data_IF_109406623978
#
_entry.id   IF_109406623978
#
_cell.length_a   1.000
_cell.length_b   1.000
_cell.length_c   1.000
_cell.angle_alpha   90.00
_cell.angle_beta   90.00
_cell.angle_gamma   90.00
#
_symmetry.space_group_name_H-M   'P 1'
#
loop_
_entity.id
_entity.type
_entity.pdbx_description
1 polymer ?
#
# COMPACT_ATOMS: atom_id res chain seq x y z
N UNK A 1 -11.11 -0.45 -19.36
CA UNK A 1 -12.01 -1.15 -19.65
C UNK A 1 -13.42 -0.81 -20.85
N UNK A 2 -12.77 0.69 -21.41
CA UNK A 2 -13.71 1.27 -22.94
C UNK A 2 -12.48 0.87 -23.81
N UNK A 3 -11.71 0.28 -23.88
CA UNK A 3 -10.94 -0.56 -25.01
C UNK A 3 -11.43 -2.11 -25.06
N UNK A 4 -11.37 -2.80 -24.13
CA UNK A 4 -12.00 -3.79 -24.07
C UNK A 4 -13.82 -4.32 -24.63
N UNK A 5 -14.55 -2.88 -24.36
CA UNK A 5 -15.93 -3.37 -25.07
C UNK A 5 -16.03 -2.40 -26.56
N UNK A 6 -15.16 -1.99 -26.70
CA UNK A 6 -15.09 -1.59 -28.22
C UNK A 6 -14.12 -2.07 -29.38
N UNK A 7 -13.67 -3.48 -28.60
CA UNK A 7 -12.60 -4.49 -29.41
C UNK A 7 -11.45 -3.32 -30.15
N UNK A 8 -11.10 -2.96 -29.15
CA UNK A 8 -9.89 -1.50 -29.72
C UNK A 8 -8.64 -2.11 -28.99
N UNK A 9 -7.59 -1.76 -30.00
CA UNK A 9 -6.35 -2.42 -29.19
C UNK A 9 -6.28 -1.61 -27.79
N UNK A 10 -5.70 -2.90 -26.64
CA UNK A 10 -5.11 -2.21 -25.30
C UNK A 10 -3.87 -1.11 -24.94
N UNK A 11 -4.30 -0.03 -24.40
CA UNK A 11 -3.63 0.80 -23.83
C UNK A 11 -1.93 -0.28 -23.81
N UNK A 12 -0.92 0.30 -23.80
CA UNK A 12 0.47 -0.36 -23.26
C UNK A 12 0.29 -0.73 -21.78
N UNK A 13 -0.49 0.10 -20.96
CA UNK A 13 -0.36 -0.21 -19.17
C UNK A 13 -1.58 -0.61 -18.79
N UNK A 14 -2.58 -1.17 -19.58
CA UNK A 14 -3.81 -1.84 -19.50
C UNK A 14 -3.93 -3.08 -18.74
N UNK A 15 -4.91 -3.08 -17.40
CA UNK A 15 -5.19 -3.96 -16.36
C UNK A 15 -4.81 -5.27 -16.93
N UNK A 16 -3.72 -5.95 -16.83
CA UNK A 16 -3.76 -7.51 -16.69
C UNK A 16 -4.85 -7.80 -16.30
N UNK A 17 -5.52 -7.95 -15.09
CA UNK A 17 -6.11 -8.45 -14.15
C UNK A 17 -7.96 -8.47 -15.22
N UNK A 18 -7.91 -7.10 -15.74
CA UNK A 18 -9.00 -7.10 -16.27
C UNK A 18 -9.11 -7.24 -18.18
N UNK A 19 -7.75 -7.64 -18.51
CA UNK A 19 -7.70 -8.27 -19.98
C UNK A 19 -7.62 -9.97 -19.56
N UNK A 20 -7.31 -10.05 -18.53
CA UNK A 20 -7.46 -11.92 -18.00
C UNK A 20 -8.62 -12.47 -17.90
N UNK A 21 -9.58 -11.40 -17.40
CA UNK A 21 -10.85 -11.61 -16.84
C UNK A 21 -11.88 -11.41 -18.16
N UNK A 22 -11.66 -10.82 -18.82
CA UNK A 22 -12.30 -10.09 -19.96
C UNK A 22 -12.30 -11.53 -21.11
N UNK A 23 -10.91 -12.08 -21.39
CA UNK A 23 -10.64 -13.11 -21.98
C UNK A 23 -11.56 -14.27 -21.35
N UNK A 24 -11.30 -14.75 -20.44
CA UNK A 24 -11.99 -15.77 -19.27
C UNK A 24 -13.38 -15.68 -19.31
N UNK A 25 -14.42 -14.30 -19.17
CA UNK A 25 -15.90 -14.76 -19.60
C UNK A 25 -15.53 -14.76 -21.16
N UNK A 26 -15.09 -14.21 -22.11
CA UNK A 26 -15.28 -14.99 -23.92
C UNK A 26 -15.02 -16.32 -23.50
N UNK A 27 -14.34 -17.01 -23.25
CA UNK A 27 -13.98 -18.09 -23.41
C UNK A 27 -14.96 -19.52 -22.40
N UNK A 28 -16.00 -19.27 -21.50
CA UNK A 28 -17.01 -19.24 -20.57
C UNK A 28 -18.08 -18.98 -21.41
N UNK A 29 -18.47 -18.27 -22.57
CA UNK A 29 -19.13 -17.51 -23.00
C UNK A 29 -19.32 -18.25 -24.40
N UNK A 30 -18.47 -18.72 -24.98
CA UNK A 30 -18.11 -19.37 -25.90
C UNK A 30 -18.98 -20.65 -26.30
N UNK A 31 -19.92 -20.52 -26.88
CA UNK A 31 -21.04 -22.10 -27.28
C UNK A 31 -21.83 -22.16 -25.59
N UNK A 32 -21.99 -20.80 -24.77
CA UNK A 32 -23.07 -21.05 -23.42
C UNK A 32 -24.10 -20.86 -24.47
N UNK A 33 -25.21 -21.46 -23.71
CA UNK A 33 -26.55 -21.28 -23.88
C UNK A 33 -27.44 -19.67 -23.23
N UNK A 34 -27.45 -18.79 -24.37
CA UNK A 34 -28.20 -17.79 -24.14
C UNK A 34 -28.86 -17.57 -23.08
N UNK A 35 -29.86 -18.55 -22.79
CA UNK A 35 -31.58 -18.74 -22.38
C UNK A 35 -31.06 -18.85 -20.56
N UNK A 36 -29.76 -19.53 -20.87
CA UNK A 36 -28.76 -20.05 -19.15
C UNK A 36 -28.55 -18.29 -18.91
N UNK A 37 -27.80 -18.24 -19.54
CA UNK A 37 -26.77 -16.67 -19.26
C UNK A 37 -27.82 -15.54 -18.51
N UNK A 38 -29.08 -15.73 -19.67
CA UNK A 38 -29.98 -14.69 -19.46
C UNK A 38 -30.50 -14.88 -18.08
N UNK A 39 -30.87 -15.62 -17.90
CA UNK A 39 -31.57 -16.08 -16.50
C UNK A 39 -30.42 -16.00 -15.33
N UNK A 40 -29.36 -16.09 -15.57
CA UNK A 40 -27.99 -16.48 -14.66
C UNK A 40 -28.35 -14.45 -14.39
N UNK A 41 -27.78 -14.21 -15.35
CA UNK A 41 -27.89 -12.24 -15.73
C UNK A 41 -29.27 -11.55 -14.77
N UNK A 42 -30.67 -11.85 -14.97
CA UNK A 42 -31.40 -11.71 -14.15
C UNK A 42 -31.44 -12.14 -12.52
N UNK A 43 -30.37 -13.00 -12.29
CA UNK A 43 -30.41 -13.00 -10.69
C UNK A 43 -29.33 -12.12 -10.18
N UNK A 44 -28.51 -11.54 -10.99
CA UNK A 44 -27.72 -10.38 -10.53
C UNK A 44 -28.50 -9.13 -9.55
N UNK A 45 -28.00 -9.13 -8.42
CA UNK A 45 -28.61 -8.08 -7.37
C UNK A 45 -27.03 -7.32 -7.66
N UNK A 46 -27.86 -5.48 -8.22
CA UNK A 46 -27.06 -4.81 -8.18
C UNK A 46 -27.64 -4.00 -6.57
N UNK A 47 -26.86 -3.33 -6.02
CA UNK A 47 -26.93 -2.29 -5.16
C UNK A 47 -26.59 -1.10 -5.72
N UNK A 48 -26.91 -0.38 -5.58
CA UNK A 48 -26.23 0.93 -5.90
C UNK A 48 -26.77 2.18 -4.59
N UNK A 49 -25.50 2.79 -4.36
CA UNK A 49 -25.48 3.23 -3.10
C UNK A 49 -25.05 5.08 -3.49
N UNK A 50 -26.53 6.12 -3.70
CA UNK A 50 -26.13 6.92 -3.77
C UNK A 50 -25.93 8.04 -2.76
N UNK A 51 -25.02 8.58 -2.88
CA UNK A 51 -24.64 9.47 -1.41
C UNK A 51 -25.13 11.42 -1.36
N UNK A 52 -25.58 11.40 -0.76
CA UNK A 52 -26.16 12.73 -0.67
C UNK A 52 -24.79 13.70 -0.19
N UNK A 53 -24.45 14.91 -0.43
CA UNK A 53 -23.75 15.52 -0.66
C UNK A 53 -23.68 16.07 0.50
N UNK A 54 -22.89 16.22 1.94
CA UNK A 54 -23.15 17.05 2.99
C UNK A 54 -24.29 16.22 4.24
N UNK A 55 -24.77 15.20 3.40
CA UNK A 55 -25.69 14.59 4.55
C UNK A 55 -25.14 12.96 5.01
N UNK A 56 -24.57 12.23 3.98
CA UNK A 56 -23.71 11.18 4.37
C UNK A 56 -22.33 10.71 4.51
N UNK A 57 -22.01 10.52 5.19
CA UNK A 57 -20.56 10.15 5.46
C UNK A 57 -19.88 9.07 4.80
N UNK A 58 -19.36 9.05 4.07
CA UNK A 58 -18.86 7.96 2.67
C UNK A 58 -17.88 6.51 3.49
N UNK A 59 -17.16 7.68 4.30
CA UNK A 59 -15.91 6.54 4.99
C UNK A 59 -16.83 5.58 5.99
N UNK A 60 -18.01 6.64 6.86
CA UNK A 60 -18.68 5.70 7.16
C UNK A 60 -19.79 4.52 6.87
N UNK A 61 -20.28 4.66 5.55
CA UNK A 61 -20.52 3.58 5.40
C UNK A 61 -19.99 2.87 4.46
N UNK A 62 -18.89 3.12 4.46
CA UNK A 62 -17.84 2.23 3.63
C UNK A 62 -17.37 0.83 4.60
N UNK A 63 -17.43 1.84 5.58
CA UNK A 63 -16.49 0.79 7.33
C UNK A 63 -17.49 -0.38 7.52
N UNK A 64 -18.65 0.40 7.47
CA UNK A 64 -20.53 -0.50 8.05
C UNK A 64 -20.22 -1.65 7.09
N UNK A 65 -20.32 -1.30 5.62
CA UNK A 65 -20.22 -2.14 4.67
C UNK A 65 -19.10 -3.35 4.57
N UNK A 66 -18.26 -2.94 5.36
CA UNK A 66 -16.92 -3.94 5.18
C UNK A 66 -17.10 -4.76 6.78
N UNK A 67 -17.82 -4.27 7.42
CA UNK A 67 -17.75 -4.69 8.70
C UNK A 67 -18.24 -6.37 8.30
N UNK A 68 -19.20 -6.31 8.08
CA UNK A 68 -20.15 -7.57 8.00
C UNK A 68 -20.01 -8.51 6.57
N UNK A 69 -18.68 -8.12 5.18
CA UNK A 69 -18.27 -8.99 4.58
C UNK A 69 -16.75 -9.46 4.51
N UNK A 70 -16.73 -10.06 3.49
CA UNK A 70 -14.97 -10.42 3.30
C UNK A 70 -14.22 -9.35 3.78
N UNK A 71 -12.82 -9.74 5.12
CA UNK A 71 -11.99 -8.65 5.53
C UNK A 71 -11.27 -7.78 4.33
N UNK A 72 -11.17 -7.22 4.04
CA UNK A 72 -10.23 -5.73 3.22
C UNK A 72 -9.08 -5.76 4.11
N UNK A 73 -7.97 -6.26 3.01
CA UNK A 73 -6.29 -5.80 3.58
C UNK A 73 -6.36 -4.47 4.35
N UNK A 74 -5.41 -4.09 5.12
CA UNK A 74 -4.93 -2.87 5.35
C UNK A 74 -4.89 -1.93 4.51
N UNK A 75 -4.11 -2.27 3.11
CA UNK A 75 -3.89 -1.63 1.89
C UNK A 75 -5.05 -1.42 1.20
N UNK A 76 -5.98 -1.88 1.04
CA UNK A 76 -7.35 -1.14 0.75
C UNK A 76 -7.96 -0.64 1.76
N UNK A 77 -8.37 -0.88 2.68
CA UNK A 77 -8.59 -0.03 3.67
C UNK A 77 -7.94 1.70 3.93
N UNK A 78 -6.66 1.40 3.85
CA UNK A 78 -5.61 2.93 3.67
C UNK A 78 -6.16 3.45 2.38
N UNK A 79 -6.48 3.09 1.53
CA UNK A 79 -6.49 3.16 -0.05
C UNK A 79 -7.57 4.19 0.11
N UNK A 80 -8.67 3.42 0.52
CA UNK A 80 -9.88 3.89 0.11
C UNK A 80 -10.11 5.19 1.72
N UNK A 81 -9.62 4.77 2.55
CA UNK A 81 -9.62 6.12 3.76
C UNK A 81 -8.73 7.26 3.29
N UNK A 82 -7.70 7.32 2.59
CA UNK A 82 -7.13 8.48 1.86
C UNK A 82 -7.78 9.52 0.50
N UNK A 83 -7.96 8.38 -0.40
CA UNK A 83 -9.13 8.42 -1.43
C UNK A 83 -10.60 8.66 -1.45
N UNK A 84 -11.29 8.21 -0.60
CA UNK A 84 -12.80 8.83 -0.57
C UNK A 84 -12.60 10.11 0.25
N UNK A 85 -13.86 10.83 -0.19
CA UNK A 85 -14.07 11.93 0.41
C UNK A 85 -13.13 13.58 -0.55
N UNK A 86 -12.15 12.98 -1.44
CA UNK A 86 -11.48 13.52 -2.31
C UNK A 86 -12.08 13.71 -3.85
N UNK A 87 -12.20 15.15 -4.42
CA UNK A 87 -12.35 15.87 -5.50
C UNK A 87 -12.00 14.73 -6.49
N UNK A 88 -12.80 14.42 -7.48
CA UNK A 88 -12.63 13.46 -9.03
C UNK A 88 -11.22 13.54 -9.50
N UNK A 89 -10.98 14.42 -10.03
CA UNK A 89 -9.88 14.59 -10.72
C UNK A 89 -8.23 15.20 -9.35
N UNK A 90 -8.18 15.30 -8.17
CA UNK A 90 -7.77 14.86 -7.37
C UNK A 90 -7.19 13.36 -7.11
N UNK A 91 -8.44 13.12 -6.81
CA UNK A 91 -8.50 11.24 -6.35
C UNK A 91 -8.03 10.41 -7.68
N UNK A 92 -8.07 10.79 -8.28
CA UNK A 92 -7.35 10.28 -10.06
C UNK A 92 -5.68 10.61 -10.05
N UNK A 93 -5.28 11.78 -10.04
CA UNK A 93 -4.15 12.25 -9.80
C UNK A 93 -3.33 11.24 -8.52
N UNK A 94 -4.16 11.68 -6.99
CA UNK A 94 -3.29 10.94 -6.15
C UNK A 94 -3.08 9.02 -6.42
N UNK A 95 -4.44 8.81 -7.55
CA UNK A 95 -4.10 7.26 -7.39
C UNK A 95 -3.44 6.78 -8.36
N UNK A 96 -2.70 7.59 -9.64
CA UNK A 96 -2.25 7.07 -10.74
C UNK A 96 -0.59 7.79 -10.71
N UNK A 97 -0.81 8.40 -10.43
CA UNK A 97 1.01 9.30 -9.92
C UNK A 97 1.45 8.57 -8.73
N UNK A 98 0.43 8.12 -7.45
CA UNK A 98 1.26 7.71 -6.52
C UNK A 98 0.92 6.20 -5.71
N UNK A 99 -0.56 5.85 -5.49
CA UNK A 99 -1.21 4.85 -4.96
C UNK A 99 -0.79 3.66 -5.79
N UNK A 100 -1.06 3.31 -7.11
CA UNK A 100 -1.00 2.50 -8.37
C UNK A 100 0.34 1.98 -8.33
N UNK A 101 1.68 2.70 -8.77
CA UNK A 101 2.66 2.66 -8.23
C UNK A 101 3.20 1.70 -7.65
N UNK A 102 3.16 2.35 -6.70
CA UNK A 102 3.27 1.53 -5.15
C UNK A 102 2.68 0.03 -5.14
N UNK A 103 1.15 0.39 -5.24
CA UNK A 103 0.51 -0.85 -5.04
C UNK A 103 1.14 -1.89 -6.43
N UNK A 104 1.79 -1.30 -7.49
CA UNK A 104 2.05 -2.82 -8.53
C UNK A 104 3.21 -3.34 -7.82
N UNK A 105 4.60 -2.25 -7.69
CA UNK A 105 5.56 -2.90 -7.33
C UNK A 105 5.32 -3.48 -5.91
N UNK A 106 4.83 -2.95 -4.79
CA UNK A 106 4.58 -4.37 -3.82
C UNK A 106 3.94 -5.58 -4.29
N UNK A 107 2.93 -5.24 -5.66
CA UNK A 107 2.75 -6.73 -6.14
C UNK A 107 3.73 -7.50 -6.49
N UNK A 108 4.61 -6.75 -7.51
CA UNK A 108 5.88 -7.66 -8.18
C UNK A 108 6.83 -7.93 -7.06
N UNK A 109 7.03 -7.31 -6.37
CA UNK A 109 8.05 -8.12 -5.53
C UNK A 109 7.89 -8.36 -4.06
N UNK A 110 6.70 -8.68 -3.65
CA UNK A 110 5.85 -9.80 -2.62
C UNK A 110 5.15 -10.48 -3.13
N UNK A 111 5.15 -11.18 -4.77
CA UNK A 111 4.12 -11.89 -4.62
C UNK A 111 3.95 -13.08 -3.86
N UNK A 112 4.57 -13.29 -2.93
CA UNK A 112 4.15 -14.51 -2.09
C UNK A 112 3.90 -14.10 -0.50
N UNK A 113 4.26 -12.81 -0.88
CA UNK A 113 3.81 -12.10 1.07
C UNK A 113 2.49 -11.06 0.79
N UNK A 114 1.62 -11.33 0.66
CA UNK A 114 0.31 -10.85 0.93
C UNK A 114 0.46 -10.04 1.77
N UNK A 115 1.02 -9.95 3.08
CA UNK A 115 1.10 -8.91 4.74
C UNK A 115 2.46 -7.96 4.38
N UNK A 116 2.95 -7.94 2.95
CA UNK A 116 4.60 -7.28 3.39
C UNK A 116 3.91 -5.70 2.84
N UNK A 117 3.03 -5.44 2.43
CA UNK A 117 2.15 -3.38 2.65
C UNK A 117 1.86 -3.65 4.15
N UNK A 118 0.90 -4.74 4.69
CA UNK A 118 0.67 -3.97 5.93
C UNK A 118 2.10 -3.84 6.89
N UNK A 119 2.81 -5.08 6.99
CA UNK A 119 4.66 -4.61 7.37
C UNK A 119 5.16 -3.48 7.62
N UNK A 120 4.84 -2.79 6.27
CA UNK A 120 5.46 -2.05 5.75
C UNK A 120 4.68 -0.30 6.18
N UNK A 121 3.26 -0.49 6.10
CA UNK A 121 2.79 0.50 6.67
C UNK A 121 2.90 0.45 8.59
N UNK A 122 3.11 -0.58 9.32
CA UNK A 122 3.14 -0.95 10.50
C UNK A 122 4.59 -0.33 11.09
N UNK A 123 5.54 -0.50 9.44
CA UNK A 123 7.00 0.40 10.07
C UNK A 123 7.38 1.81 9.88
N UNK A 124 6.60 2.40 8.63
CA UNK A 124 6.01 3.29 8.47
C UNK A 124 5.40 4.62 9.82
N UNK A 125 4.60 3.90 10.53
CA UNK A 125 3.74 4.04 11.72
C UNK A 125 4.51 4.43 12.59
N UNK A 126 5.20 3.20 12.61
CA UNK A 126 6.61 3.18 13.67
C UNK A 126 6.97 3.91 13.78
N UNK A 127 8.28 4.86 12.51
CA UNK A 127 9.42 5.56 12.87
C UNK A 127 8.48 7.20 13.05
N UNK A 128 7.01 7.14 12.52
CA UNK A 128 6.03 8.62 12.23
C UNK A 128 5.47 8.94 13.74
N UNK A 129 5.73 7.69 14.66
CA UNK A 129 4.55 8.18 16.15
C UNK A 129 5.54 7.55 17.02
N UNK A 130 6.67 6.61 16.95
CA UNK A 130 7.44 6.39 17.44
C UNK A 130 6.79 4.82 18.43
N UNK A 131 5.64 4.60 17.85
CA UNK A 131 5.08 3.88 18.65
C UNK A 131 4.80 2.58 17.89
N UNK A 132 4.91 1.08 18.03
CA UNK A 132 5.17 0.13 17.12
C UNK A 132 3.25 -0.78 17.12
N UNK A 133 2.51 -0.13 16.01
CA UNK A 133 0.92 -1.01 16.03
C UNK A 133 1.40 -2.34 15.80
N UNK A 134 0.09 -3.28 16.64
CA UNK A 134 -0.40 -4.85 16.48
C UNK A 134 -0.80 -4.49 15.03
N UNK A 135 -0.24 -5.80 14.36
CA UNK A 135 -0.18 -5.88 12.84
C UNK A 135 -2.02 -6.18 12.36
N UNK A 136 -3.13 -6.08 13.60
CA UNK A 136 -4.78 -6.05 13.60
C UNK A 136 -5.06 -4.75 13.47
N UNK A 137 -4.57 -3.84 13.91
CA UNK A 137 -4.97 -2.48 14.01
C UNK A 137 -4.14 -1.14 13.47
N UNK A 138 -3.73 -1.59 12.63
CA UNK A 138 -2.38 -0.76 11.59
C UNK A 138 -3.65 -0.09 10.65
N UNK A 139 -5.23 -0.26 10.42
CA UNK A 139 -5.53 1.00 10.38
C UNK A 139 -6.31 1.62 11.10
N UNK A 140 -6.74 1.10 12.10
CA UNK A 140 -6.96 2.33 13.31
C UNK A 140 -5.57 2.94 13.30
N UNK A 141 -4.41 2.61 13.99
CA UNK A 141 -3.41 3.91 14.09
C UNK A 141 -3.32 4.80 12.54
N UNK A 142 -3.30 4.07 11.67
CA UNK A 142 -3.14 5.24 10.71
C UNK A 142 -4.25 6.08 11.22
N UNK A 143 -5.71 6.05 11.22
CA UNK A 143 -6.51 7.03 11.13
C UNK A 143 -6.05 7.67 12.38
N UNK A 144 -5.61 7.42 13.59
CA UNK A 144 -5.12 8.35 14.72
C UNK A 144 -4.28 9.18 13.82
N UNK A 145 -3.09 8.77 13.20
CA UNK A 145 -2.02 9.28 13.15
C UNK A 145 -2.33 10.85 11.63
N UNK A 146 -3.62 10.31 10.71
CA UNK A 146 -3.95 11.29 10.20
C UNK A 146 -5.72 11.14 10.29
N UNK A 147 -6.22 11.99 11.14
CA UNK A 147 -7.13 12.32 11.47
C UNK A 147 -8.09 13.44 10.00
N UNK A 148 -8.99 12.94 9.64
CA UNK A 148 -9.30 13.26 8.35
C UNK A 148 -10.70 13.68 8.85
N UNK A 149 -11.41 15.32 8.46
CA UNK A 149 -12.90 15.57 8.33
C UNK A 149 -13.82 15.15 7.28
N UNK A 150 -14.69 14.49 7.57
CA UNK A 150 -15.55 13.41 6.67
C UNK A 150 -16.95 14.42 7.09
N UNK A 151 -17.10 15.61 7.67
CA UNK A 151 -18.28 16.31 8.10
C UNK A 151 -19.20 16.79 6.37
N UNK A 152 -18.25 17.69 5.48
CA UNK A 152 -19.09 18.49 4.64
C UNK A 152 -18.12 18.56 3.75
N UNK A 153 -18.59 18.86 2.40
CA UNK A 153 -17.64 19.10 0.84
C UNK A 153 -16.52 20.45 1.13
N UNK A 154 -16.60 20.88 2.63
CA UNK A 154 -15.78 22.24 2.57
C UNK A 154 -14.32 21.07 3.31
N UNK A 155 -14.79 20.17 4.02
CA UNK A 155 -13.78 19.55 4.79
C UNK A 155 -12.39 18.54 3.97
N UNK A 156 -13.52 17.95 2.76
CA UNK A 156 -12.42 17.39 2.16
C UNK A 156 -11.54 18.74 1.38
N UNK A 157 -11.82 19.82 0.95
CA UNK A 157 -11.04 20.49 0.38
C UNK A 157 -9.82 20.67 1.69
N UNK A 158 -9.96 20.98 2.66
CA UNK A 158 -9.18 20.92 4.36
C UNK A 158 -8.24 20.06 4.51
N UNK A 159 -8.70 18.81 4.08
CA UNK A 159 -7.76 17.74 4.18
C UNK A 159 -7.05 17.52 2.83
N UNK A 160 -7.23 17.76 1.72
CA UNK A 160 -6.43 17.39 0.09
C UNK A 160 -5.05 17.71 1.00
N UNK A 161 -4.32 18.89 1.17
CA UNK A 161 -2.98 19.47 1.13
C UNK A 161 -2.29 18.07 1.98
N UNK A 162 -2.95 17.45 3.44
CA UNK A 162 -2.47 16.87 4.77
C UNK A 162 -2.57 15.50 4.02
N UNK A 163 -3.66 14.95 2.72
CA UNK A 163 -3.75 13.55 2.39
C UNK A 163 -2.44 13.29 1.29
N UNK A 164 -2.31 14.76 0.73
CA UNK A 164 -1.37 14.61 -0.26
C UNK A 164 0.01 14.00 0.15
N UNK A 165 0.14 15.31 0.66
CA UNK A 165 1.96 15.11 1.83
C UNK A 165 1.80 13.75 2.65
N UNK A 166 1.01 13.21 2.87
CA UNK A 166 0.73 11.58 3.55
C UNK A 166 1.42 10.40 2.16
N UNK A 167 0.20 10.51 1.13
CA UNK A 167 0.16 9.96 0.34
C UNK A 167 1.78 9.57 -0.49
N UNK A 168 2.20 10.96 -0.64
CA UNK A 168 3.38 11.40 -1.38
C UNK A 168 4.86 10.60 -0.29
N UNK A 169 4.47 10.85 0.65
CA UNK A 169 5.25 10.57 2.18
C UNK A 169 5.40 8.55 2.15
N UNK A 170 4.63 8.21 1.87
CA UNK A 170 3.93 6.42 2.67
C UNK A 170 4.51 6.46 0.90
N UNK A 171 4.38 6.79 -0.45
CA UNK A 171 4.96 6.81 -1.78
C UNK A 171 6.35 6.54 -1.62
N UNK A 172 7.42 7.68 -1.33
CA UNK A 172 8.61 7.66 -0.86
C UNK A 172 9.05 6.27 -0.40
N UNK A 173 8.49 6.62 1.01
CA UNK A 173 8.82 5.31 2.18
C UNK A 173 8.85 3.58 1.57
N UNK A 174 7.75 3.71 0.78
CA UNK A 174 7.51 1.95 0.05
C UNK A 174 8.45 2.24 -0.44
N UNK A 175 9.42 2.55 -1.52
CA UNK A 175 10.46 2.48 -2.24
C UNK A 175 11.96 2.19 -1.34
N UNK A 176 12.56 3.03 -0.22
CA UNK A 176 12.83 2.29 1.04
C UNK A 176 12.83 1.22 1.45
N UNK A 177 11.71 0.92 1.67
CA UNK A 177 11.42 -0.34 2.09
C UNK A 177 11.63 -1.31 0.93
N UNK A 178 10.89 -1.48 0.17
CA UNK A 178 11.27 -2.04 -1.28
C UNK A 178 13.11 -2.70 -1.07
N UNK A 179 13.76 -1.17 -1.15
CA UNK A 179 15.26 -1.55 -1.32
C UNK A 179 15.98 -2.48 0.16
N UNK A 180 15.00 -2.06 0.99
CA UNK A 180 15.63 -2.76 1.99
C UNK A 180 15.50 -4.22 2.24
N UNK A 181 14.32 -4.34 2.06
CA UNK A 181 13.44 -5.92 2.17
C UNK A 181 13.66 -6.71 0.92
N UNK A 182 14.26 -6.30 -0.30
CA UNK A 182 14.31 -7.04 -1.32
C UNK A 182 15.90 -5.99 -1.97
N UNK A 183 16.95 -6.19 -1.56
CA UNK A 183 18.57 -5.43 -1.75
C UNK A 183 18.33 -5.37 -3.22
N UNK A 184 17.89 -4.72 -3.86
CA UNK A 184 18.52 -4.37 -5.19
C UNK A 184 18.81 -2.57 -5.19
N UNK A 185 19.28 -2.37 -4.17
CA UNK A 185 20.19 -1.07 -4.22
C UNK A 185 20.99 -0.48 -5.57
N UNK A 186 21.04 0.31 -6.03
CA UNK A 186 22.18 -0.07 -7.27
C UNK A 186 23.31 0.94 -6.84
N UNK A 187 23.91 0.68 -5.29
CA UNK A 187 25.10 0.66 -4.95
C UNK A 187 25.38 -0.57 -4.63
N UNK A 188 26.68 -0.79 -5.32
CA UNK A 188 26.56 -2.32 -4.84
C UNK A 188 27.45 -2.55 -3.16
N UNK A 189 28.17 -1.68 -2.82
CA UNK A 189 28.09 -1.71 -1.09
C UNK A 189 27.23 -2.01 -0.52
N UNK A 190 26.35 -0.74 -0.65
CA UNK A 190 25.16 -0.81 0.12
C UNK A 190 24.09 -1.93 -0.08
N UNK A 191 24.15 -2.72 -0.86
CA UNK A 191 23.06 -3.57 -1.38
C UNK A 191 23.70 -4.97 -0.89
N UNK A 192 24.96 -5.15 -0.71
CA UNK A 192 26.00 -6.08 -0.19
C UNK A 192 25.18 -5.97 1.84
N UNK A 193 25.33 -4.92 2.27
CA UNK A 193 25.47 -4.86 3.60
C UNK A 193 23.90 -5.06 3.73
N UNK A 194 23.04 -4.71 2.67
CA UNK A 194 21.73 -4.91 3.07
C UNK A 194 21.27 -6.99 3.09
N UNK A 195 22.29 -7.30 2.11
CA UNK A 195 21.62 -8.49 1.87
C UNK A 195 22.34 -9.39 3.58
N UNK A 196 23.43 -8.39 3.83
CA UNK A 196 23.89 -9.22 4.99
C UNK A 196 23.15 -9.14 6.31
N UNK A 197 22.37 -7.89 6.20
CA UNK A 197 21.28 -7.81 7.59
C UNK A 197 20.10 -8.63 6.76
N UNK A 198 19.38 -8.85 6.37
CA UNK A 198 18.66 -9.92 5.45
C UNK A 198 18.77 -11.68 5.96
N UNK A 199 19.82 -11.37 5.30
CA UNK A 199 19.90 -13.29 6.25
C UNK A 199 20.29 -13.07 8.06
N UNK A 200 20.49 -12.32 8.71
CA UNK A 200 20.04 -12.45 9.73
C UNK A 200 18.56 -12.25 10.53
N UNK A 201 17.77 -12.30 9.44
CA UNK A 201 16.28 -12.63 9.65
C UNK A 201 15.53 -11.24 10.80
N UNK A 202 15.76 -10.10 10.81
CA UNK A 202 15.86 -9.37 11.94
C UNK A 202 14.98 -8.02 11.18
N UNK A 203 13.78 -8.49 11.80
CA UNK A 203 12.78 -7.30 10.57
C UNK A 203 12.32 -5.81 11.41
N UNK A 204 12.80 -6.36 13.00
CA UNK A 204 12.79 -5.13 13.91
C UNK A 204 13.31 -3.57 13.29
N UNK A 205 14.45 -3.70 13.12
CA UNK A 205 15.28 -3.05 12.34
C UNK A 205 14.88 -1.71 11.18
N UNK A 206 13.83 -2.50 10.70
CA UNK A 206 13.59 -1.60 9.47
C UNK A 206 12.69 -0.46 9.53
N UNK A 207 12.02 0.22 10.68
CA UNK A 207 11.33 1.68 10.72
C UNK A 207 12.74 2.32 11.30
N UNK A 208 13.86 1.72 11.65
CA UNK A 208 15.29 2.33 12.19
C UNK A 208 16.34 2.85 10.05
N UNK A 209 16.25 1.51 9.45
CA UNK A 209 16.66 1.93 8.53
C UNK A 209 15.97 3.01 7.68
N UNK A 210 14.75 2.76 7.56
CA UNK A 210 13.89 3.51 6.70
C UNK A 210 14.54 5.12 7.13
N UNK A 211 14.83 5.51 8.20
CA UNK A 211 14.89 6.84 8.88
C UNK A 211 16.55 6.97 8.03
N UNK A 212 17.20 6.32 8.38
CA UNK A 212 18.31 6.48 7.49
C UNK A 212 18.57 6.53 6.57
N UNK A 213 17.57 5.66 4.82
CA UNK A 213 17.48 5.92 4.35
C UNK A 213 16.85 7.31 3.56
N UNK A 214 15.70 7.81 4.48
CA UNK A 214 15.37 9.26 4.55
C UNK A 214 15.98 10.42 4.42
N UNK A 215 17.22 10.28 5.48
CA UNK A 215 18.79 11.40 5.62
C UNK A 215 19.16 10.84 4.32
N UNK A 216 19.49 9.63 4.19
CA UNK A 216 20.61 10.03 2.51
C UNK A 216 20.03 10.35 1.63
N UNK A 217 18.52 10.37 1.77
CA UNK A 217 17.87 10.77 0.32
C UNK A 217 17.52 12.44 0.14
N UNK A 218 17.56 12.70 1.24
CA UNK A 218 17.98 14.22 1.83
C UNK A 218 19.39 14.84 1.69
N UNK A 219 20.41 14.14 1.18
CA UNK A 219 21.76 14.80 1.35
C UNK A 219 21.94 15.12 2.93
N UNK A 220 21.63 14.62 4.20
CA UNK A 220 22.06 15.01 5.60
C UNK A 220 23.29 13.87 5.76
N UNK A 221 22.83 12.88 5.02
CA UNK A 221 23.89 11.84 5.27
C UNK A 221 24.76 11.41 4.24
N UNK A 222 26.00 10.88 3.67
CA UNK A 222 26.72 10.47 2.49
C UNK A 222 26.58 9.34 2.62
N UNK A 223 26.92 8.64 1.40
CA UNK A 223 27.19 7.06 0.97
C UNK A 223 28.18 6.45 2.36
N UNK A 224 29.14 6.94 2.44
CA UNK A 224 29.93 6.43 3.62
C UNK A 224 29.65 6.44 5.24
N UNK A 225 28.62 7.22 4.95
CA UNK A 225 27.91 7.47 6.58
C UNK A 225 27.10 6.12 6.17
N UNK A 226 26.37 5.55 5.44
CA UNK A 226 24.87 4.68 5.64
C UNK A 226 25.59 3.66 5.43
N UNK A 227 26.82 3.06 4.56
CA UNK A 227 28.20 2.08 4.70
C UNK A 227 27.80 1.52 6.22
N UNK A 228 28.55 2.43 7.13
CA UNK A 228 28.97 2.60 8.18
C UNK A 228 27.76 1.81 9.29
N UNK A 229 26.36 3.12 9.16
CA UNK A 229 25.68 2.17 9.84
C UNK A 229 25.19 0.96 9.30
N UNK A 230 25.22 0.25 8.39
CA UNK A 230 24.53 -0.72 7.96
C UNK A 230 25.44 -1.91 8.77
N UNK A 231 27.11 -1.24 8.65
CA UNK A 231 27.34 -2.39 8.94
C UNK A 231 27.60 -2.34 10.73
N UNK A 232 27.30 -1.41 11.31
CA UNK A 232 27.14 -1.40 12.74
C UNK A 232 26.19 -1.94 13.42
N UNK A 233 25.25 -1.70 12.28
CA UNK A 233 23.43 -2.59 12.56
C UNK A 233 23.74 -4.04 12.37
N UNK A 234 24.69 -4.49 11.25
CA UNK A 234 24.70 -5.87 10.84
C UNK A 234 25.72 -6.50 12.48
N UNK A 235 26.78 -5.62 12.31
CA UNK A 235 27.55 -6.13 13.62
C UNK A 235 27.00 -6.35 14.96
N UNK A 236 26.01 -5.24 15.53
CA UNK A 236 25.00 -5.20 16.69
C UNK A 236 24.16 -7.07 16.45
N UNK A 237 23.64 -7.07 15.49
CA UNK A 237 22.42 -7.97 15.35
C UNK A 237 23.64 -8.88 15.80
N UNK A 238 24.12 -9.54 14.50
CA UNK A 238 25.24 -10.57 14.76
C UNK A 238 25.29 -10.80 16.08
N UNK A 239 26.34 -9.84 17.07
CA UNK A 239 26.73 -10.40 18.36
C UNK A 239 25.14 -10.14 19.23
N UNK A 240 24.38 -9.96 19.28
CA UNK A 240 22.75 -10.24 19.52
C UNK A 240 22.86 -11.30 19.43
N UNK A 241 22.54 -12.08 18.51
CA UNK A 241 21.57 -13.58 18.22
C UNK A 241 23.64 -14.41 19.11
N UNK A 242 24.23 -14.13 18.97
CA UNK A 242 25.32 -14.80 19.59
C UNK A 242 25.09 -15.19 21.18
N UNK A 243 25.04 -13.84 21.86
CA UNK A 243 24.99 -13.84 23.15
C UNK A 243 23.75 -14.33 23.59
N UNK A 244 22.41 -14.97 22.77
CA UNK A 244 21.11 -16.01 23.29
C UNK A 244 20.45 -14.41 24.19
N UNK A 245 20.25 -12.98 24.03
CA UNK A 245 19.66 -11.95 24.62
C UNK A 245 18.45 -11.99 24.26
N UNK A 246 17.23 -12.29 24.65
CA UNK A 246 16.33 -12.19 24.29
C UNK A 246 15.76 -11.29 23.71
N UNK A 247 14.72 -11.60 22.75
CA UNK A 247 13.99 -10.21 21.70
C UNK A 247 13.08 -9.30 22.26
N UNK A 248 12.64 -9.85 23.56
CA UNK A 248 11.70 -9.11 24.37
C UNK A 248 12.79 -8.56 25.75
N UNK A 249 12.29 -7.60 25.37
CA UNK A 249 11.95 -6.06 26.84
C UNK A 249 10.92 -6.65 27.87
#
# INVERSE_FOLDING_TARGET
MFALLDNKELPIDHSPLLAKNHQFFLKQLAGANLRILHRGLQRLNIVDIMLTRNQDNPQLIFESLNSDGVKLSHADLIRNYVLMGQEIDFQSKLYNDYWFPMEKHFREEFKEKSDAFDRFIRDYLTLKTEKIPTLGKIYDEFRNYIPLKFRNYTSFIENSEQVKETVEDIFCYSKYYVDIAVPREEDQQIRECLKDIQELNVEVIRPFLLGVYEDYAHDRIGRADVIQILQLVESYIFRRSICDMPTRN
#
